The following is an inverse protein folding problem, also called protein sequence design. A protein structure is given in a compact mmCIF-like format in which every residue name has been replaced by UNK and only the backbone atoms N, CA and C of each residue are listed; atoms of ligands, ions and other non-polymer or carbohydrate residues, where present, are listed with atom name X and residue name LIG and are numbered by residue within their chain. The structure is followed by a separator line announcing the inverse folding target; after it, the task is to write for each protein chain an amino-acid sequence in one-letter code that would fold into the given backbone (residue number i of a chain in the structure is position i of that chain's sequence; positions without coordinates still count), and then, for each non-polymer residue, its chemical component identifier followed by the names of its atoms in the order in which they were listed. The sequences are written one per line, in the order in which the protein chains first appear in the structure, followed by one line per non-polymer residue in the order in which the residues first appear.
data_IF_610889844702
#
_entry.id   IF_610889844702
#
_cell.length_a   1.000
_cell.length_b   1.000
_cell.length_c   1.000
_cell.angle_alpha   90.00
_cell.angle_beta   90.00
_cell.angle_gamma   90.00
#
_symmetry.space_group_name_H-M   'P 1'
#
loop_
_entity.id
_entity.type
_entity.pdbx_description
1 polymer ?
#
# COMPACT_ATOMS: atom_id res chain seq x y z
N UNK A 1 -9.29 -22.75 -20.80
CA UNK A 1 -10.48 -21.84 -20.58
C UNK A 1 -9.77 -20.00 -20.71
N UNK A 2 -10.63 -19.20 -20.86
CA UNK A 2 -10.15 -17.99 -20.99
C UNK A 2 -9.73 -17.38 -19.51
N UNK A 3 -8.71 -16.51 -19.57
CA UNK A 3 -9.23 -16.09 -17.78
C UNK A 3 -9.42 -14.95 -17.81
N UNK A 4 -9.91 -14.70 -16.49
CA UNK A 4 -10.96 -13.59 -16.08
C UNK A 4 -10.06 -12.40 -15.73
N UNK A 5 -10.56 -11.06 -16.40
CA UNK A 5 -10.06 -9.96 -16.42
C UNK A 5 -10.48 -9.14 -15.01
N UNK A 6 -9.58 -8.46 -13.74
CA UNK A 6 -9.77 -7.95 -12.51
C UNK A 6 -9.08 -6.53 -13.22
N UNK A 7 -10.23 -5.55 -12.19
CA UNK A 7 -9.57 -4.55 -12.04
C UNK A 7 -9.36 -4.07 -10.61
N UNK A 8 -8.21 -3.52 -9.99
CA UNK A 8 -7.74 -3.01 -9.07
C UNK A 8 -7.79 -1.83 -8.63
N UNK A 9 -8.61 -0.79 -7.98
CA UNK A 9 -8.79 0.38 -8.02
C UNK A 9 -7.95 0.76 -6.73
N UNK A 10 -7.11 1.28 -6.19
CA UNK A 10 -5.90 1.80 -5.51
C UNK A 10 -4.86 0.79 -5.21
N UNK A 11 -3.62 1.46 -5.07
CA UNK A 11 -2.38 0.65 -4.49
C UNK A 11 -1.91 0.82 -3.08
N UNK A 12 -2.84 1.24 -2.35
CA UNK A 12 -2.81 1.00 -0.97
C UNK A 12 -2.79 -0.18 -0.23
N UNK A 13 -2.53 -0.68 1.30
CA UNK A 13 -2.30 -1.71 1.75
C UNK A 13 -3.58 -3.01 1.14
N UNK A 14 -4.51 -2.59 1.05
CA UNK A 14 -5.65 -3.37 0.55
C UNK A 14 -5.79 -3.71 -0.98
N UNK A 15 -5.65 -2.85 -1.83
CA UNK A 15 -4.92 -3.27 -3.09
C UNK A 15 -4.07 -3.66 -3.20
N UNK A 16 -2.64 -3.89 -3.20
CA UNK A 16 -1.23 -4.35 -2.67
C UNK A 16 -1.78 -6.35 -2.54
N UNK A 17 -2.42 -6.15 -1.51
CA UNK A 17 -2.82 -7.80 -0.91
C UNK A 17 -3.42 -8.56 -1.84
N UNK A 18 -4.93 -7.49 -2.61
CA UNK A 18 -5.20 -8.40 -3.61
C UNK A 18 -4.77 -8.69 -5.20
N UNK A 19 -3.92 -7.63 -5.35
CA UNK A 19 -2.59 -7.69 -6.21
C UNK A 19 -2.08 -9.32 -6.12
N UNK A 20 -1.35 -9.55 -5.07
CA UNK A 20 -0.35 -10.50 -4.57
C UNK A 20 -1.25 -11.65 -5.00
N UNK A 21 -2.71 -11.58 -4.41
CA UNK A 21 -3.24 -12.91 -4.60
C UNK A 21 -3.56 -12.90 -5.89
N UNK A 22 -3.66 -11.91 -6.82
CA UNK A 22 -4.03 -12.67 -8.24
C UNK A 22 -2.65 -13.08 -8.92
N UNK A 23 -1.75 -12.88 -8.42
CA UNK A 23 -0.42 -13.17 -9.01
C UNK A 23 -0.26 -14.59 -8.48
N UNK A 24 -1.05 -14.97 -7.41
CA UNK A 24 -0.74 -16.85 -7.42
C UNK A 24 -1.58 -17.57 -7.81
N UNK A 25 -2.73 -16.66 -8.94
CA UNK A 25 -3.91 -17.25 -9.33
C UNK A 25 -4.07 -16.67 -10.73
N UNK A 26 -2.51 -16.85 -11.40
CA UNK A 26 -2.26 -15.75 -12.92
C UNK A 26 -2.82 -17.17 -13.70
N UNK A 27 -2.77 -18.33 -13.42
CA UNK A 27 -3.67 -19.47 -14.34
C UNK A 27 -5.19 -18.81 -14.51
N UNK A 28 -5.60 -18.30 -13.82
CA UNK A 28 -7.21 -18.12 -13.70
C UNK A 28 -7.38 -16.71 -13.88
N UNK A 29 -6.71 -15.59 -13.68
CA UNK A 29 -6.85 -14.17 -13.82
C UNK A 29 -5.83 -13.71 -14.81
N UNK A 30 -6.10 -12.50 -15.54
CA UNK A 30 -5.01 -11.50 -15.64
C UNK A 30 -6.08 -10.02 -14.93
N UNK A 31 -5.02 -9.26 -14.01
CA UNK A 31 -5.30 -8.63 -13.75
C UNK A 31 -4.41 -7.04 -14.09
N UNK A 32 -4.93 -5.66 -13.24
CA UNK A 32 -4.29 -4.27 -13.64
C UNK A 32 -4.58 -3.67 -12.11
N UNK A 33 -3.78 -3.24 -11.57
CA UNK A 33 -3.59 -2.17 -10.77
C UNK A 33 -3.67 -0.78 -11.62
N UNK A 34 -5.07 0.00 -10.62
CA UNK A 34 -4.65 1.05 -11.07
C UNK A 34 -4.59 2.46 -9.86
N UNK A 35 -3.77 3.31 -9.98
CA UNK A 35 -3.68 3.99 -8.44
C UNK A 35 -3.34 5.85 -9.10
N UNK A 36 -3.92 6.48 -8.08
CA UNK A 36 -4.00 7.96 -8.56
C UNK A 36 -2.85 8.37 -8.57
N UNK A 37 -2.00 8.24 -7.31
CA UNK A 37 -0.89 8.75 -6.69
C UNK A 37 0.21 8.76 -7.60
N UNK A 38 1.40 8.91 -7.86
CA UNK A 38 2.29 8.70 -7.92
C UNK A 38 3.18 7.31 -7.75
N UNK A 39 3.18 7.03 -6.13
CA UNK A 39 3.81 5.75 -6.13
C UNK A 39 2.49 4.57 -5.04
N UNK A 40 2.90 3.69 -4.71
CA UNK A 40 2.37 2.39 -3.77
C UNK A 40 2.34 2.85 -2.58
N UNK A 41 1.47 2.58 -1.66
CA UNK A 41 1.18 2.57 0.11
C UNK A 41 0.02 3.56 0.11
N UNK A 42 -0.92 4.21 -0.57
CA UNK A 42 -1.64 4.62 -0.83
C UNK A 42 -2.10 6.06 0.68
N UNK A 43 -2.72 6.16 1.73
CA UNK A 43 -2.80 6.66 3.06
C UNK A 43 -1.27 6.82 3.37
N UNK A 44 -0.87 5.84 3.81
CA UNK A 44 1.13 5.96 4.06
C UNK A 44 1.91 6.83 3.29
N UNK A 45 1.77 7.14 2.09
CA UNK A 45 2.25 7.95 1.33
C UNK A 45 2.17 9.86 2.13
N UNK A 46 3.13 10.45 2.14
CA UNK A 46 2.98 11.21 3.01
C UNK A 46 3.38 12.56 2.09
N UNK A 47 2.20 14.02 2.13
CA UNK A 47 2.49 14.93 0.73
C UNK A 47 2.17 16.00 2.21
N UNK A 48 2.73 17.40 1.85
CA UNK A 48 2.82 18.73 2.28
C UNK A 48 1.71 19.39 1.66
N UNK A 49 1.00 18.48 0.07
CA UNK A 49 -0.09 19.33 -0.45
C UNK A 49 -1.59 18.94 0.52
N UNK A 50 -2.58 20.01 0.17
CA UNK A 50 -3.71 20.02 1.11
C UNK A 50 -4.48 20.50 0.15
N UNK A 51 -5.92 19.66 0.08
CA UNK A 51 -7.10 19.88 -0.44
C UNK A 51 -7.41 19.12 -1.59
N UNK A 52 -6.00 19.58 -2.49
CA UNK A 52 -5.65 19.25 -4.44
C UNK A 52 -4.29 19.12 -4.42
N UNK A 53 -3.81 17.91 -5.48
CA UNK A 53 -3.05 17.72 -6.05
C UNK A 53 -2.00 18.81 -7.09
N UNK A 54 -0.95 18.52 -7.71
CA UNK A 54 -0.76 19.15 -9.16
C UNK A 54 -1.41 18.62 -10.09
N UNK A 55 -2.51 17.71 -10.21
CA UNK A 55 -2.95 17.20 -10.88
C UNK A 55 -4.41 17.85 -11.17
N UNK A 56 -5.33 18.64 -10.16
CA UNK A 56 -6.13 18.99 -9.52
C UNK A 56 -7.46 18.22 -9.24
N UNK A 57 -6.63 16.80 -8.48
CA UNK A 57 -7.43 15.92 -8.51
C UNK A 57 -7.84 16.02 -6.01
N UNK A 58 -8.25 15.59 -5.78
CA UNK A 58 -8.62 15.58 -3.95
C UNK A 58 -6.53 14.89 -3.50
N UNK A 59 -6.45 15.53 -2.71
CA UNK A 59 -5.36 15.02 -2.24
C UNK A 59 -6.00 13.69 -1.43
N UNK A 60 -5.41 12.79 -1.47
CA UNK A 60 -5.64 11.01 -0.82
C UNK A 60 -5.80 11.03 0.32
N UNK A 61 -3.99 10.99 0.70
CA UNK A 61 -3.25 11.10 1.85
C UNK A 61 -3.77 12.01 3.08
N UNK A 62 -3.93 11.42 4.02
CA UNK A 62 -4.48 12.45 5.24
C UNK A 62 -3.35 12.19 5.96
N UNK A 63 -1.87 11.88 6.14
CA UNK A 63 -1.17 11.45 6.90
C UNK A 63 -0.40 13.38 7.26
N UNK A 64 -0.08 13.10 8.03
CA UNK A 64 1.15 14.22 8.78
C UNK A 64 2.31 13.79 9.48
N UNK A 65 3.26 14.49 9.31
CA UNK A 65 4.98 15.26 9.08
C UNK A 65 5.39 13.69 10.42
N UNK A 66 4.81 13.54 11.37
CA UNK A 66 5.97 12.97 12.62
C UNK A 66 4.96 11.53 12.88
N UNK A 67 3.69 11.50 11.91
CA UNK A 67 3.03 10.17 12.21
C UNK A 67 3.22 9.34 12.87
N UNK A 68 3.09 8.19 13.51
CA UNK A 68 3.47 7.04 14.74
C UNK A 68 2.25 6.24 14.52
N UNK A 69 2.71 4.83 14.48
CA UNK A 69 1.61 3.66 14.59
C UNK A 69 0.91 3.78 15.59
N UNK A 70 -0.42 3.75 15.51
CA UNK A 70 -1.08 3.57 16.73
C UNK A 70 -1.49 2.05 17.31
N UNK A 71 -1.18 1.36 16.47
CA UNK A 71 -0.98 -0.41 16.71
C UNK A 71 0.38 -0.69 16.74
N UNK A 72 0.77 -1.63 17.35
CA UNK A 72 1.93 -2.78 17.13
C UNK A 72 2.04 -3.39 15.83
N UNK A 73 3.17 -2.54 15.33
CA UNK A 73 3.56 -3.82 13.78
C UNK A 73 3.53 -4.93 13.63
N UNK A 74 3.53 -5.43 14.88
CA UNK A 74 3.26 -6.93 14.87
C UNK A 74 2.03 -7.90 14.75
N UNK A 75 0.96 -6.38 14.78
CA UNK A 75 -0.34 -6.72 14.23
C UNK A 75 -0.79 -6.07 12.94
N UNK A 76 0.17 -5.38 12.46
CA UNK A 76 -0.22 -4.43 11.43
C UNK A 76 0.34 -5.11 10.55
N UNK A 77 1.21 -6.07 10.29
CA UNK A 77 1.67 -6.78 8.84
C UNK A 77 1.11 -7.78 8.34
N UNK A 78 1.50 -8.25 7.13
CA UNK A 78 0.71 -9.56 6.65
C UNK A 78 1.28 -10.82 6.82
N UNK A 79 1.10 -11.84 7.22
CA UNK A 79 1.61 -12.83 7.90
C UNK A 79 2.83 -13.68 7.42
N UNK A 80 2.49 -13.42 6.02
CA UNK A 80 3.82 -14.48 4.84
C UNK A 80 4.89 -12.90 4.83
N UNK A 81 4.37 -11.84 5.31
CA UNK A 81 5.71 -10.91 5.01
C UNK A 81 6.30 -9.87 6.65
N UNK A 82 7.10 -10.28 6.88
CA UNK A 82 7.44 -9.70 8.24
C UNK A 82 7.46 -8.63 8.09
N UNK A 83 7.46 -7.37 8.67
CA UNK A 83 8.06 -5.99 8.71
C UNK A 83 9.69 -6.49 9.01
N UNK A 84 10.48 -5.51 8.75
CA UNK A 84 11.80 -5.46 9.23
C UNK A 84 12.14 -5.29 10.35
N UNK A 85 13.34 -5.76 10.62
CA UNK A 85 13.40 -5.88 12.22
C UNK A 85 14.24 -4.63 12.27
N UNK A 86 13.18 -4.45 14.11
CA UNK A 86 13.42 -3.47 14.51
C UNK A 86 12.90 -3.17 15.88
N UNK A 87 13.82 -2.84 17.00
CA UNK A 87 13.22 -3.31 18.81
C UNK A 87 12.20 -1.57 18.71
N UNK A 88 11.57 -0.97 17.95
CA UNK A 88 10.29 -0.16 18.56
C UNK A 88 8.64 -1.18 17.64
N UNK A 89 8.25 -0.97 18.40
CA UNK A 89 6.93 -1.93 18.05
C UNK A 89 5.81 -0.52 17.64
N UNK A 90 5.75 0.27 17.43
CA UNK A 90 5.16 1.75 17.28
C UNK A 90 6.01 2.83 16.60
N UNK A 91 6.53 2.13 15.20
CA UNK A 91 6.69 2.48 14.03
C UNK A 91 6.59 4.11 13.60
N UNK A 92 7.37 4.74 12.69
CA UNK A 92 7.18 5.58 12.13
C UNK A 92 6.04 5.66 10.97
N UNK A 93 5.56 5.91 10.57
CA UNK A 93 4.53 6.50 9.05
C UNK A 93 5.34 6.10 7.97
N UNK A 94 6.51 6.38 7.91
CA UNK A 94 7.42 5.94 6.93
C UNK A 94 7.81 4.67 6.63
N UNK A 95 8.15 3.95 7.82
CA UNK A 95 8.29 2.46 8.14
C UNK A 95 7.58 1.67 7.52
N UNK A 96 5.64 2.12 7.74
CA UNK A 96 4.95 1.51 7.21
C UNK A 96 4.94 1.83 5.54
N UNK A 97 5.39 3.05 4.89
CA UNK A 97 5.04 3.09 3.82
C UNK A 97 6.46 2.07 2.81
N UNK A 98 7.60 1.97 3.88
CA UNK A 98 8.71 1.20 3.18
C UNK A 98 8.52 0.04 3.07
N UNK A 99 7.79 -1.05 4.34
CA UNK A 99 6.98 -2.09 4.31
C UNK A 99 6.30 -2.49 3.02
N UNK A 100 5.13 -1.29 2.75
CA UNK A 100 4.18 -1.89 1.88
C UNK A 100 4.98 -1.69 0.29
N UNK A 101 5.96 -0.79 0.06
CA UNK A 101 6.79 -0.79 -1.02
C UNK A 101 7.56 -2.00 -1.24
N UNK A 102 8.50 -2.78 -0.21
CA UNK A 102 8.99 -4.05 0.17
C UNK A 102 7.43 -5.29 -0.48
N UNK A 103 6.32 -5.18 0.11
CA UNK A 103 5.80 -6.26 -0.04
C UNK A 103 5.35 -6.07 -1.68
N UNK A 104 5.38 -5.17 -2.24
CA UNK A 104 5.14 -5.40 -3.69
C UNK A 104 5.74 -5.56 -4.68
N UNK A 105 7.60 -5.77 -4.37
CA UNK A 105 8.77 -6.38 -4.76
C UNK A 105 8.75 -7.46 -5.07
N UNK A 106 8.24 -8.10 -5.80
CA UNK A 106 7.84 -10.03 -6.13
C UNK A 106 8.64 -9.83 -7.28
#
# INVERSE_FOLDING_TARGET
MTRLSVAVIGAGAGGLCAARHLVDRSDTFIFKVFEQTGGVGGTWVYTDETNTDQHGLPVHSSMYRDLRTNLPKEVMGFLDFPFHPTDQSYVHHSDVLKYLENYCNF
#
